data_IF_086428000964
#
_entry.id   IF_086428000964
#
_cell.length_a   1.000
_cell.length_b   1.000
_cell.length_c   1.000
_cell.angle_alpha   90.00
_cell.angle_beta   90.00
_cell.angle_gamma   90.00
#
_symmetry.space_group_name_H-M   'P 1'
#
loop_
_entity.id
_entity.type
_entity.pdbx_description
1 polymer ?
#
# COMPACT_ATOMS: atom_id res chain seq x y z
N UNK A 1 -18.83 0.03 8.70
CA UNK A 1 -17.90 0.40 7.14
C UNK A 1 -16.52 0.49 8.00
N UNK A 2 -15.44 -0.40 7.50
CA UNK A 2 -14.22 0.04 7.98
C UNK A 2 -14.01 1.12 7.22
N UNK A 3 -13.00 2.16 7.50
CA UNK A 3 -12.23 3.46 7.32
C UNK A 3 -11.18 3.05 6.15
N UNK A 4 -11.24 1.69 6.05
CA UNK A 4 -9.85 1.39 5.98
C UNK A 4 -9.62 0.98 3.94
N UNK A 5 -10.87 1.64 3.45
CA UNK A 5 -10.88 1.40 1.90
C UNK A 5 -9.63 2.26 1.58
N UNK A 6 -8.41 2.37 0.97
CA UNK A 6 -7.93 2.85 -0.09
C UNK A 6 -8.72 3.67 -1.42
N UNK A 7 -8.20 4.89 -1.31
CA UNK A 7 -8.79 5.88 -2.06
C UNK A 7 -7.56 5.62 -3.71
N UNK A 8 -8.19 5.88 -4.89
CA UNK A 8 -7.42 5.60 -6.23
C UNK A 8 -6.42 6.84 -5.87
N UNK A 9 -5.50 6.21 -6.52
CA UNK A 9 -4.11 7.21 -6.79
C UNK A 9 -4.53 8.36 -7.76
N UNK A 10 -4.02 9.46 -7.39
CA UNK A 10 -4.22 10.64 -8.12
C UNK A 10 -2.84 10.85 -8.45
N UNK A 11 -2.37 11.72 -9.81
CA UNK A 11 -1.16 12.46 -9.43
C UNK A 11 -1.57 14.34 -8.58
N UNK A 12 -0.81 14.42 -8.07
CA UNK A 12 -1.07 16.24 -7.16
C UNK A 12 -2.08 15.55 -5.66
N UNK A 13 -2.41 14.26 -5.30
CA UNK A 13 -3.43 13.82 -4.60
C UNK A 13 -2.29 14.02 -3.57
N UNK A 14 -2.99 13.26 -2.22
CA UNK A 14 -2.83 13.23 -1.20
C UNK A 14 -1.54 12.03 -1.01
N UNK A 15 -0.50 11.22 -0.46
CA UNK A 15 -0.22 10.42 -1.04
C UNK A 15 0.23 9.85 0.28
N UNK A 16 -1.35 8.59 0.10
CA UNK A 16 -1.22 7.56 0.74
C UNK A 16 -1.74 6.39 0.26
N UNK A 17 -0.82 6.11 0.34
CA UNK A 17 -0.23 4.35 -0.63
C UNK A 17 0.80 3.12 -0.13
N UNK A 18 0.44 2.31 0.13
CA UNK A 18 1.15 0.60 0.32
C UNK A 18 1.52 0.47 -1.28
N UNK A 19 3.12 0.01 -0.94
CA UNK A 19 3.96 -0.96 -2.18
C UNK A 19 3.73 -2.23 -1.60
N UNK A 20 3.49 -3.39 -2.42
CA UNK A 20 3.83 -4.44 -2.19
C UNK A 20 4.51 -5.53 -3.04
N UNK A 21 5.49 -6.00 -2.73
CA UNK A 21 6.54 -6.93 -3.15
C UNK A 21 5.71 -8.34 -4.18
N UNK A 22 4.99 -8.34 -4.79
CA UNK A 22 4.12 -9.66 -5.67
C UNK A 22 3.96 -9.30 -7.10
N UNK A 23 4.31 -10.20 -7.83
CA UNK A 23 4.66 -10.33 -9.26
C UNK A 23 3.55 -9.51 -9.82
N UNK A 24 1.98 -10.50 -9.19
CA UNK A 24 0.55 -9.98 -9.98
C UNK A 24 -0.64 -10.75 -8.53
N UNK A 25 -1.66 -10.27 -9.27
CA UNK A 25 -2.60 -9.77 -8.10
C UNK A 25 -3.06 -11.31 -7.14
N UNK A 26 -3.58 -12.27 -7.88
CA UNK A 26 -2.72 -13.47 -7.15
C UNK A 26 -1.94 -13.38 -6.23
N UNK A 27 -0.75 -13.62 -6.24
CA UNK A 27 0.42 -13.50 -5.06
C UNK A 27 -0.16 -12.90 -4.09
N UNK A 28 -0.60 -11.22 -4.79
CA UNK A 28 -0.80 -10.44 -3.76
C UNK A 28 -1.88 -10.81 -2.47
N UNK A 29 -3.11 -11.39 -3.04
CA UNK A 29 -3.89 -11.83 -2.11
C UNK A 29 -3.90 -13.37 -1.35
N UNK A 30 -3.20 -13.71 -2.01
CA UNK A 30 -2.19 -15.06 -1.19
C UNK A 30 -1.07 -14.61 -0.35
N UNK A 31 -0.24 -13.56 -0.36
CA UNK A 31 0.73 -13.19 0.79
C UNK A 31 -0.27 -12.03 1.35
N UNK A 32 -0.71 -10.97 1.18
CA UNK A 32 -1.25 -9.85 1.98
C UNK A 32 -0.39 -9.01 2.64
N UNK A 33 -0.99 -8.64 3.50
CA UNK A 33 0.30 -7.40 4.18
C UNK A 33 1.55 -7.92 4.37
N UNK A 34 1.90 -9.66 4.26
CA UNK A 34 3.52 -9.81 4.59
C UNK A 34 4.33 -9.61 3.37
N UNK A 35 4.04 -8.85 2.16
CA UNK A 35 4.24 -8.94 0.82
C UNK A 35 4.35 -7.31 0.99
N UNK A 36 4.43 -6.51 2.02
CA UNK A 36 4.11 -5.03 2.02
C UNK A 36 5.26 -4.51 2.51
N UNK A 37 5.83 -3.84 1.40
CA UNK A 37 7.64 -2.97 1.52
C UNK A 37 7.52 -1.90 1.81
N UNK A 38 6.48 -0.91 1.54
CA UNK A 38 6.62 0.52 1.88
C UNK A 38 5.18 0.72 2.40
N UNK A 39 4.84 1.81 3.39
CA UNK A 39 3.85 2.72 3.45
C UNK A 39 4.17 3.88 3.44
N UNK A 40 3.48 4.66 3.18
CA UNK A 40 3.45 6.49 2.85
C UNK A 40 1.80 6.57 3.46
N UNK A 41 2.19 7.48 4.45
CA UNK A 41 1.01 7.94 4.82
C UNK A 41 1.23 9.63 5.07
N UNK A 42 0.22 10.42 4.39
CA UNK A 42 0.26 11.99 4.23
C UNK A 42 1.79 12.18 3.91
N UNK A 43 2.04 11.87 3.01
CA UNK A 43 3.58 11.85 2.14
C UNK A 43 4.78 11.60 3.00
N UNK A 44 4.32 10.89 3.93
CA UNK A 44 5.96 10.27 4.79
C UNK A 44 5.77 8.37 4.90
N UNK A 45 7.39 8.04 4.48
CA UNK A 45 7.13 7.33 5.14
C UNK A 45 7.03 6.26 5.87
N UNK A 46 5.91 5.81 6.53
CA UNK A 46 6.06 5.24 7.69
C UNK A 46 6.11 3.54 7.81
N UNK A 47 6.13 2.93 6.84
CA UNK A 47 6.86 2.12 7.12
C UNK A 47 7.92 1.72 5.81
N UNK A 48 8.79 0.37 5.99
CA UNK A 48 9.93 0.02 5.16
C UNK A 48 10.17 -1.12 5.89
N UNK A 49 9.65 -1.87 4.88
CA UNK A 49 9.82 -3.72 4.41
C UNK A 49 11.92 -3.61 4.85
N UNK A 50 11.89 -4.95 5.44
CA UNK A 50 13.47 -4.95 4.89
C UNK A 50 14.30 -5.16 4.01
#
# INVERSE_FOLDING_TARGET
>A
MSDATAAPLTAGGRADLAAFDAPDEAALLAAGAASCVATIAAGRLVYRGR
#
